data_IF_180366287979
#
_entry.id   IF_180366287979
#
_cell.length_a   1.000
_cell.length_b   1.000
_cell.length_c   1.000
_cell.angle_alpha   90.00
_cell.angle_beta   90.00
_cell.angle_gamma   90.00
#
_symmetry.space_group_name_H-M   'P 1'
#
loop_
_entity.id
_entity.type
_entity.pdbx_description
1 polymer ?
#
# COMPACT_ATOMS: atom_id res chain seq x y z
N UNK A 1 19.73 13.57 3.31
CA UNK A 1 19.58 12.28 2.39
C UNK A 1 19.37 10.97 3.09
N UNK A 2 18.38 9.78 3.24
CA UNK A 2 18.62 8.69 4.01
C UNK A 2 19.16 7.97 2.50
N UNK A 3 20.24 7.21 2.33
CA UNK A 3 20.31 6.23 1.41
C UNK A 3 19.67 5.05 1.50
N UNK A 4 19.25 4.18 0.55
CA UNK A 4 18.74 2.89 0.41
C UNK A 4 20.21 1.99 1.04
N UNK A 5 19.91 1.18 1.80
CA UNK A 5 20.69 0.12 2.21
C UNK A 5 20.88 0.83 3.74
N UNK A 6 21.08 1.91 4.32
CA UNK A 6 21.34 2.76 5.12
C UNK A 6 21.10 2.28 6.80
N UNK A 7 19.69 1.34 6.46
CA UNK A 7 19.23 1.32 7.42
C UNK A 7 18.84 1.86 9.12
N UNK A 8 18.86 3.39 8.81
CA UNK A 8 19.25 4.33 9.79
C UNK A 8 17.81 4.39 10.72
N UNK A 9 16.68 4.34 10.14
CA UNK A 9 15.52 4.59 11.02
C UNK A 9 15.11 3.01 11.32
N UNK A 10 15.23 3.05 12.87
CA UNK A 10 14.81 1.58 13.45
C UNK A 10 13.04 1.76 13.50
N UNK A 11 12.93 0.26 13.33
CA UNK A 11 11.47 0.03 13.43
C UNK A 11 11.15 -0.28 14.60
N UNK A 12 9.81 -0.54 14.97
CA UNK A 12 9.27 -0.43 16.43
C UNK A 12 10.10 -1.92 16.81
N UNK A 13 10.21 -1.70 18.17
CA UNK A 13 10.32 -2.90 19.20
C UNK A 13 10.14 -4.44 19.08
N UNK A 14 10.87 -5.56 18.75
CA UNK A 14 10.17 -6.60 18.60
C UNK A 14 9.59 -7.22 16.82
N UNK A 15 9.80 -6.42 16.10
CA UNK A 15 10.15 -6.04 14.85
C UNK A 15 10.75 -7.53 14.21
N UNK A 16 10.21 -8.63 13.94
CA UNK A 16 11.10 -9.83 12.79
C UNK A 16 11.56 -8.92 11.87
N UNK A 17 12.64 -9.99 11.40
CA UNK A 17 13.73 -9.81 10.02
C UNK A 17 13.49 -10.92 9.18
N UNK A 18 14.16 -10.83 8.13
CA UNK A 18 14.31 -12.32 7.45
C UNK A 18 15.48 -12.52 7.95
N UNK A 19 15.57 -13.88 7.93
CA UNK A 19 16.97 -14.47 8.66
C UNK A 19 18.01 -14.08 7.57
N UNK A 20 19.09 -14.08 7.85
CA UNK A 20 20.65 -13.82 7.38
C UNK A 20 21.33 -12.34 6.99
N UNK A 21 22.09 -12.35 5.82
CA UNK A 21 22.45 -11.06 5.64
C UNK A 21 21.85 -9.92 5.19
N UNK A 22 21.58 -8.61 5.88
CA UNK A 22 21.28 -7.80 5.82
C UNK A 22 21.26 -7.14 3.94
N UNK A 23 22.70 -6.92 3.61
CA UNK A 23 22.87 -6.96 2.41
C UNK A 23 22.93 -7.65 1.06
N UNK A 24 22.94 -9.11 1.90
CA UNK A 24 22.10 -9.77 0.71
C UNK A 24 20.52 -9.70 0.46
N UNK A 25 19.49 -8.83 1.87
CA UNK A 25 18.68 -8.59 1.06
C UNK A 25 18.50 -7.20 0.38
N UNK A 26 19.22 -5.91 0.77
CA UNK A 26 19.35 -5.13 -0.13
C UNK A 26 19.85 -5.91 -1.62
N UNK A 27 20.26 -6.41 -1.93
CA UNK A 27 20.79 -6.73 -3.35
C UNK A 27 19.48 -7.34 -3.76
N UNK A 28 18.58 -7.72 -3.37
CA UNK A 28 17.46 -8.79 -4.18
C UNK A 28 16.64 -7.92 -4.44
N UNK A 29 16.33 -6.91 -3.12
CA UNK A 29 15.56 -5.72 -3.57
C UNK A 29 16.19 -4.64 -4.90
N UNK A 30 17.41 -4.30 -4.70
CA UNK A 30 17.88 -3.66 -6.19
C UNK A 30 17.73 -4.31 -7.63
N UNK A 31 17.85 -5.86 -7.26
CA UNK A 31 17.94 -6.32 -8.58
C UNK A 31 16.55 -6.49 -8.95
N UNK A 32 15.41 -6.35 -7.77
CA UNK A 32 14.41 -6.11 -8.40
C UNK A 32 13.58 -5.26 -8.52
N UNK A 33 14.00 -3.88 -8.22
CA UNK A 33 13.93 -2.38 -8.58
C UNK A 33 14.25 -2.36 -10.04
N UNK A 34 15.81 -3.03 -10.19
CA UNK A 34 16.07 -2.61 -11.84
C UNK A 34 15.73 -3.16 -12.72
N UNK A 35 15.04 -4.46 -12.59
CA UNK A 35 14.46 -5.02 -13.23
C UNK A 35 12.12 -4.24 -13.57
N UNK A 36 11.77 -3.59 -12.03
CA UNK A 36 10.91 -3.26 -12.43
C UNK A 36 11.01 -1.73 -13.08
N UNK A 37 11.93 -1.06 -12.84
CA UNK A 37 12.18 0.23 -13.53
C UNK A 37 12.46 -0.07 -15.17
N UNK A 38 13.34 -1.16 -15.46
CA UNK A 38 13.33 -1.19 -17.10
C UNK A 38 12.04 -1.81 -17.75
N UNK A 39 10.96 -2.43 -16.74
CA UNK A 39 10.16 -2.97 -17.49
C UNK A 39 9.29 -2.25 -17.05
N UNK A 40 8.60 -1.00 -16.33
CA UNK A 40 7.42 -0.05 -15.82
C UNK A 40 7.47 1.45 -16.36
N UNK A 41 8.76 1.90 -16.33
CA UNK A 41 8.86 3.25 -16.63
C UNK A 41 9.00 3.42 -17.72
N UNK A 42 8.60 4.49 -18.45
CA UNK A 42 8.61 5.04 -19.56
C UNK A 42 9.01 6.33 -19.49
N UNK A 43 9.38 7.12 -20.60
CA UNK A 43 10.01 8.41 -20.27
C UNK A 43 9.69 9.60 -21.82
N UNK A 44 9.94 10.80 -21.84
CA UNK A 44 9.65 11.56 -23.22
C UNK A 44 8.74 11.18 -23.74
N UNK A 45 8.68 10.93 -25.07
CA UNK A 45 7.74 11.36 -26.02
C UNK A 45 6.58 10.03 -25.57
N UNK A 46 6.97 9.07 -25.10
CA UNK A 46 6.13 7.89 -24.82
C UNK A 46 5.38 8.41 -23.46
N UNK A 47 5.17 9.39 -22.90
CA UNK A 47 4.25 9.65 -21.91
C UNK A 47 4.00 11.50 -22.13
N UNK A 48 3.95 11.87 -22.64
CA UNK A 48 3.53 13.28 -23.01
C UNK A 48 4.58 14.38 -23.01
N UNK A 49 5.77 13.82 -23.38
CA UNK A 49 6.92 14.89 -23.79
C UNK A 49 7.97 14.64 -22.61
N UNK A 50 8.72 15.96 -23.35
CA UNK A 50 10.52 15.65 -22.70
C UNK A 50 10.44 16.13 -21.25
N UNK A 51 10.99 15.15 -20.59
CA UNK A 51 11.50 15.47 -18.74
C UNK A 51 10.60 14.84 -18.43
N UNK A 52 9.18 14.53 -18.58
CA UNK A 52 8.09 13.85 -18.27
C UNK A 52 8.43 12.01 -18.06
N UNK A 53 8.10 11.07 -17.07
CA UNK A 53 8.50 9.83 -16.41
C UNK A 53 7.29 9.45 -15.51
N UNK A 54 6.68 8.26 -16.27
CA UNK A 54 5.10 7.81 -16.00
C UNK A 54 5.57 6.39 -16.14
N UNK A 55 4.92 5.47 -14.42
CA UNK A 55 4.78 3.93 -14.12
C UNK A 55 3.89 3.87 -15.21
N UNK A 56 4.28 2.82 -16.57
CA UNK A 56 3.32 1.89 -17.34
C UNK A 56 2.78 1.01 -16.84
N UNK A 57 1.27 0.48 -17.23
CA UNK A 57 0.78 -0.77 -16.91
C UNK A 57 0.13 -1.20 -17.99
N UNK A 58 0.66 -2.94 -18.59
CA UNK A 58 0.21 -3.21 -19.71
C UNK A 58 -1.70 -2.97 -20.01
N UNK A 59 -2.15 -2.32 -19.44
CA UNK A 59 -3.22 -2.74 -19.58
C UNK A 59 -3.51 -1.57 -20.50
N UNK A 60 -4.10 -2.02 -21.99
CA UNK A 60 -4.63 -1.22 -23.29
C UNK A 60 -5.14 -0.21 -23.06
N UNK A 61 -6.39 0.12 -22.19
CA UNK A 61 -7.25 0.78 -22.20
C UNK A 61 -7.00 1.54 -21.15
N UNK A 62 -5.80 1.43 -19.85
CA UNK A 62 -5.71 2.24 -18.94
C UNK A 62 -4.12 2.17 -18.18
N UNK A 63 -3.50 2.37 -19.25
CA UNK A 63 -1.96 2.11 -19.47
C UNK A 63 -1.37 3.06 -18.36
N UNK A 64 -1.69 4.06 -18.07
CA UNK A 64 -1.31 4.92 -16.65
C UNK A 64 -2.48 5.08 -16.11
N UNK A 65 -1.99 4.66 -14.30
CA UNK A 65 -3.01 4.62 -13.61
C UNK A 65 -2.21 5.64 -12.07
N UNK A 66 -3.19 6.64 -11.49
CA UNK A 66 -2.73 7.31 -10.43
C UNK A 66 -2.35 6.25 -9.21
N UNK A 67 -2.62 5.28 -9.13
CA UNK A 67 -1.61 3.97 -7.91
C UNK A 67 -0.55 3.98 -8.61
N UNK A 68 -0.17 3.52 -9.71
CA UNK A 68 1.23 3.42 -10.12
C UNK A 68 2.05 4.59 -10.33
N UNK A 69 1.48 5.53 -10.26
CA UNK A 69 2.40 6.84 -10.37
C UNK A 69 2.58 7.17 -8.67
N UNK A 70 1.66 6.72 -7.93
CA UNK A 70 1.89 6.79 -6.38
C UNK A 70 3.17 5.92 -5.96
N UNK A 71 3.14 4.64 -6.46
CA UNK A 71 3.66 3.85 -6.11
C UNK A 71 5.43 4.01 -6.52
N UNK A 72 5.54 4.59 -8.26
CA UNK A 72 6.40 4.98 -8.43
C UNK A 72 7.21 6.62 -7.76
N UNK A 73 6.66 7.08 -7.17
CA UNK A 73 7.10 8.19 -6.13
C UNK A 73 7.91 7.54 -5.05
N UNK A 74 6.87 6.67 -4.45
CA UNK A 74 7.31 5.97 -3.06
C UNK A 74 8.36 4.83 -3.38
N UNK A 75 8.52 4.63 -4.66
CA UNK A 75 9.58 4.18 -5.00
C UNK A 75 10.86 4.74 -4.93
N UNK A 76 10.73 5.27 -5.87
CA UNK A 76 12.04 6.32 -6.21
C UNK A 76 12.40 7.02 -5.15
N UNK A 77 11.90 7.66 -4.28
CA UNK A 77 12.18 8.32 -2.94
C UNK A 77 13.08 7.20 -2.42
N UNK A 78 12.59 5.83 -2.04
CA UNK A 78 13.42 5.11 -0.91
C UNK A 78 14.40 4.21 -1.45
N UNK A 79 14.84 4.53 -2.95
CA UNK A 79 16.00 3.59 -4.03
C UNK A 79 16.59 5.13 -4.03
N UNK A 80 16.60 6.24 -3.59
CA UNK A 80 17.42 7.23 -3.42
C UNK A 80 19.14 6.81 -2.67
N UNK A 81 20.06 6.84 -3.42
CA UNK A 81 21.27 6.22 -2.86
C UNK A 81 22.13 5.17 -3.73
N UNK A 82 20.77 4.40 -3.94
CA UNK A 82 21.34 3.04 -4.52
C UNK A 82 21.03 3.75 -6.15
N UNK A 83 20.16 4.23 -6.62
CA UNK A 83 20.14 4.89 -7.99
C UNK A 83 20.38 6.12 -8.48
N UNK A 84 21.23 6.28 -8.87
CA UNK A 84 22.09 8.00 -9.31
C UNK A 84 20.59 8.60 -9.91
N UNK A 85 19.95 7.62 -10.89
CA UNK A 85 18.46 8.80 -11.48
C UNK A 85 17.54 9.05 -10.49
N UNK A 86 17.52 8.56 -9.54
CA UNK A 86 16.06 8.60 -8.59
C UNK A 86 15.11 10.06 -8.55
N UNK A 87 16.13 10.39 -8.01
CA UNK A 87 15.82 12.24 -8.55
C UNK A 87 15.62 12.48 -9.42
N UNK A 88 15.91 12.34 -10.32
CA UNK A 88 15.34 12.43 -12.06
C UNK A 88 14.13 12.41 -12.26
N UNK A 89 13.79 10.22 -11.85
CA UNK A 89 12.84 9.55 -11.97
C UNK A 89 11.18 10.27 -11.76
N UNK A 90 11.87 10.21 -10.15
CA UNK A 90 10.75 11.15 -9.17
C UNK A 90 10.00 12.30 -9.39
N UNK A 91 11.53 13.49 -9.99
CA UNK A 91 10.35 14.56 -10.91
C UNK A 91 10.06 14.29 -12.06
N UNK A 92 10.39 13.24 -12.57
CA UNK A 92 9.31 13.05 -14.12
C UNK A 92 8.26 12.57 -13.70
N UNK A 93 7.86 11.83 -12.64
CA UNK A 93 6.62 10.90 -12.25
C UNK A 93 5.79 12.50 -11.29
N UNK A 94 6.22 12.89 -10.89
CA UNK A 94 5.70 14.39 -10.57
C UNK A 94 5.05 14.55 -11.71
N UNK A 95 6.10 15.21 -12.49
CA UNK A 95 5.67 16.04 -13.96
C UNK A 95 4.20 15.86 -14.45
N UNK A 96 4.36 14.55 -15.00
CA UNK A 96 3.55 13.58 -15.07
C UNK A 96 2.49 13.86 -14.57
N UNK A 97 1.89 13.23 -13.20
CA UNK A 97 1.23 13.38 -12.11
C UNK A 97 0.68 14.98 -12.13
N UNK A 98 1.21 16.10 -12.55
CA UNK A 98 1.00 17.82 -11.71
C UNK A 98 0.24 18.13 -13.50
N UNK A 99 0.63 17.41 -14.82
CA UNK A 99 0.42 17.52 -15.92
C UNK A 99 -1.41 16.83 -16.11
N UNK A 100 -2.11 16.10 -15.18
CA UNK A 100 -3.17 15.08 -14.99
C UNK A 100 -3.87 15.53 -13.38
N UNK A 101 -4.16 16.91 -13.46
CA UNK A 101 -5.28 17.26 -12.42
C UNK A 101 -6.87 16.91 -12.65
N UNK A 102 -7.53 16.43 -11.44
CA UNK A 102 -8.79 15.65 -11.46
C UNK A 102 -9.29 17.16 -12.13
N UNK A 103 -10.22 16.72 -12.65
CA UNK A 103 -11.34 17.61 -12.98
C UNK A 103 -11.96 18.57 -11.79
N UNK A 104 -12.23 18.10 -10.74
CA UNK A 104 -13.10 18.44 -9.62
C UNK A 104 -12.33 19.27 -8.51
N UNK A 105 -11.00 18.69 -8.42
CA UNK A 105 -9.82 19.89 -7.76
C UNK A 105 -8.26 19.45 -8.17
N UNK A 106 -7.47 20.48 -8.49
CA UNK A 106 -6.12 20.80 -9.34
C UNK A 106 -5.49 20.20 -8.47
N UNK A 107 -5.21 19.98 -7.05
CA UNK A 107 -4.53 19.39 -6.19
C UNK A 107 -4.21 17.91 -6.62
N UNK A 108 -5.49 17.45 -6.96
CA UNK A 108 -5.79 15.94 -6.93
C UNK A 108 -5.51 15.07 -8.27
N UNK A 109 -5.00 13.97 -8.46
CA UNK A 109 -4.89 13.96 -9.62
C UNK A 109 -5.99 12.92 -10.45
N UNK A 110 -5.85 12.88 -11.75
CA UNK A 110 -6.88 12.42 -12.54
C UNK A 110 -6.72 10.36 -13.03
N UNK A 111 -7.73 9.38 -12.13
CA UNK A 111 -7.36 8.32 -12.01
C UNK A 111 -6.79 7.66 -13.05
N UNK A 112 -7.02 7.92 -14.23
CA UNK A 112 -6.64 6.98 -15.80
C UNK A 112 -6.45 7.61 -16.92
N UNK A 113 -5.40 7.19 -17.58
CA UNK A 113 -4.56 8.30 -18.97
C UNK A 113 -4.73 6.74 -20.16
N UNK A 114 -5.58 7.27 -21.24
CA UNK A 114 -5.03 6.46 -22.04
C UNK A 114 -3.25 6.34 -22.72
N UNK A 115 -3.28 5.76 -23.88
CA UNK A 115 -2.21 5.72 -24.49
C UNK A 115 -1.75 6.72 -25.18
N UNK A 116 -2.54 7.68 -25.42
CA UNK A 116 -2.06 8.93 -26.24
C UNK A 116 -2.31 10.25 -25.09
N UNK A 117 -2.27 9.88 -23.58
CA UNK A 117 -1.74 10.58 -22.52
C UNK A 117 -2.90 11.75 -22.24
N UNK A 118 -4.74 11.45 -22.63
CA UNK A 118 -5.48 11.89 -22.00
C UNK A 118 -5.85 11.34 -21.02
N UNK A 119 -6.31 12.08 -20.22
CA UNK A 119 -7.16 11.13 -19.01
C UNK A 119 -8.82 11.10 -19.61
N UNK A 120 -8.81 10.10 -18.98
CA UNK A 120 -9.97 9.09 -19.35
C UNK A 120 -10.79 8.52 -17.68
N UNK A 121 -12.46 7.66 -18.42
CA UNK A 121 -12.93 7.24 -17.11
C UNK A 121 -13.37 8.33 -16.18
N UNK A 122 -14.21 9.44 -16.46
CA UNK A 122 -14.42 10.71 -15.90
C UNK A 122 -13.46 12.04 -15.31
N UNK A 123 -12.40 11.50 -15.36
CA UNK A 123 -11.09 12.44 -15.21
C UNK A 123 -11.10 12.89 -13.82
N UNK A 124 -11.27 11.96 -13.05
CA UNK A 124 -11.70 12.77 -11.45
C UNK A 124 -10.68 11.64 -11.30
N UNK A 125 -10.59 11.29 -9.69
CA UNK A 125 -9.39 11.24 -8.80
C UNK A 125 -9.85 9.65 -8.71
N UNK A 126 -8.51 8.94 -7.87
CA UNK A 126 -8.93 7.84 -7.04
C UNK A 126 -8.11 7.87 -6.04
N UNK A 127 -8.44 7.40 -4.61
CA UNK A 127 -7.90 7.74 -3.25
C UNK A 127 -6.89 7.05 -2.72
N UNK A 128 -6.44 5.90 -3.26
CA UNK A 128 -5.29 5.23 -3.33
C UNK A 128 -4.05 5.77 -3.95
N UNK A 129 -4.67 6.40 -4.82
CA UNK A 129 -3.28 7.09 -5.78
C UNK A 129 -2.71 8.76 -4.85
N UNK A 130 -3.97 9.17 -5.17
CA UNK A 130 -3.61 10.41 -4.14
C UNK A 130 -3.23 10.00 -2.55
N UNK A 131 -3.22 9.65 -1.90
CA UNK A 131 -2.62 8.86 -0.42
C UNK A 131 -1.18 8.75 -1.00
N UNK A 132 -0.98 7.50 -1.90
CA UNK A 132 0.66 7.46 -2.65
C UNK A 132 1.24 8.64 -2.92
N UNK A 133 0.66 9.30 -4.29
CA UNK A 133 1.51 10.28 -4.18
C UNK A 133 1.57 11.59 -3.10
N UNK A 134 0.97 12.08 -2.13
CA UNK A 134 1.08 12.58 -1.01
C UNK A 134 2.58 12.58 -0.45
N UNK A 135 2.43 11.63 0.55
CA UNK A 135 3.15 10.34 1.01
C UNK A 135 4.45 10.17 -0.05
N UNK A 136 4.49 10.50 -0.65
CA UNK A 136 5.80 9.97 -2.23
C UNK A 136 6.38 11.37 -1.99
N UNK A 137 6.09 12.51 -1.83
CA UNK A 137 6.33 14.21 -2.07
C UNK A 137 6.53 14.48 -0.58
N UNK A 138 6.29 13.83 0.60
CA UNK A 138 6.32 13.84 1.86
C UNK A 138 8.19 12.88 2.04
N UNK A 139 8.32 12.18 1.15
CA UNK A 139 9.29 11.09 1.59
C UNK A 139 10.55 12.45 0.86
N UNK A 140 9.75 12.67 -0.57
CA UNK A 140 10.71 13.32 -1.26
C UNK A 140 11.45 14.67 -0.89
N UNK A 141 10.33 15.10 -0.09
CA UNK A 141 10.94 16.51 1.00
C UNK A 141 12.02 16.23 1.95
N UNK A 142 11.59 14.54 2.70
CA UNK A 142 12.77 14.59 4.02
C UNK A 142 13.89 14.29 2.57
N UNK A 143 13.92 13.90 1.80
CA UNK A 143 15.18 12.50 1.15
C UNK A 143 15.90 13.74 0.49
N UNK A 144 15.46 14.68 -0.22
CA UNK A 144 16.04 16.21 -1.08
C UNK A 144 16.07 16.91 -0.72
N UNK A 145 14.79 17.72 0.33
CA UNK A 145 14.76 18.90 0.38
C UNK A 145 13.97 19.76 -0.64
N UNK A 146 14.02 20.74 -0.80
CA UNK A 146 13.71 21.76 -1.82
C UNK A 146 14.58 21.38 -3.06
N UNK A 147 13.77 20.54 -4.47
CA UNK A 147 14.11 20.40 -5.53
C UNK A 147 14.26 21.46 -6.15
N UNK A 148 13.85 20.93 -7.83
CA UNK A 148 13.12 21.90 -8.90
C UNK A 148 11.80 22.28 -8.25
N UNK A 149 10.86 21.25 -7.72
CA UNK A 149 9.65 21.93 -6.76
C UNK A 149 9.62 22.13 -5.74
N UNK A 150 8.97 22.70 -4.63
CA UNK A 150 8.54 23.08 -3.10
C UNK A 150 7.76 21.48 -2.78
N UNK A 151 8.51 20.14 -2.86
CA UNK A 151 7.82 18.91 -2.26
C UNK A 151 6.63 19.19 -1.16
N UNK A 152 6.97 19.69 -0.19
CA UNK A 152 6.24 19.98 1.35
C UNK A 152 5.08 20.72 0.80
N UNK A 153 5.08 21.66 0.05
CA UNK A 153 4.22 22.65 -0.25
C UNK A 153 2.63 21.96 -1.26
N UNK A 154 3.52 21.06 -2.40
CA UNK A 154 2.78 20.16 -2.39
C UNK A 154 1.85 18.97 -1.82
N UNK A 155 2.84 18.45 -1.17
CA UNK A 155 2.46 17.25 -0.47
C UNK A 155 1.26 17.95 0.74
N UNK A 156 1.63 19.19 1.06
CA UNK A 156 0.49 19.99 2.06
C UNK A 156 -0.21 20.12 1.36
N UNK A 157 -0.93 20.97 0.34
CA UNK A 157 -2.16 21.28 -0.65
C UNK A 157 -2.79 19.77 -1.28
N UNK A 158 -2.43 18.54 -1.33
CA UNK A 158 -2.75 17.65 -2.13
C UNK A 158 -3.44 16.57 -0.84
N UNK A 159 -2.76 16.46 0.28
CA UNK A 159 -3.05 16.12 1.58
C UNK A 159 -4.53 16.78 2.37
N UNK A 160 -4.49 18.51 2.05
CA UNK A 160 -5.66 18.89 1.84
C UNK A 160 -6.96 18.64 1.57
N UNK A 161 -6.31 18.64 0.06
CA UNK A 161 -7.52 17.88 -1.10
C UNK A 161 -8.21 17.00 -0.33
N UNK A 162 -7.07 16.01 -0.29
CA UNK A 162 -7.74 14.28 -0.07
C UNK A 162 -8.34 14.45 1.25
N UNK A 163 -8.49 15.53 1.84
CA UNK A 163 -9.21 15.40 3.37
C UNK A 163 -10.07 16.10 3.42
N UNK A 164 -10.42 17.16 2.29
CA UNK A 164 -11.35 17.86 1.57
C UNK A 164 -12.42 17.21 0.55
N UNK A 165 -11.89 16.25 -0.44
CA UNK A 165 -12.72 15.61 -1.18
C UNK A 165 -12.82 14.42 -1.24
N UNK A 166 -11.78 13.63 -0.55
CA UNK A 166 -11.82 12.23 -0.30
C UNK A 166 -11.90 11.32 0.71
N UNK A 167 -12.03 12.12 1.68
CA UNK A 167 -12.49 11.75 3.45
C UNK A 167 -14.01 12.26 3.21
N UNK A 168 -14.57 11.28 4.17
CA UNK A 168 -15.88 11.87 4.14
C UNK A 168 -15.92 12.30 5.94
N UNK A 169 -16.48 13.72 5.21
CA UNK A 169 -16.93 14.86 6.20
C UNK A 169 -17.41 13.79 8.05
N UNK A 170 -18.31 13.33 7.92
CA UNK A 170 -19.23 12.86 9.20
C UNK A 170 -18.52 11.24 9.50
N UNK A 171 -17.82 10.62 9.13
CA UNK A 171 -17.44 8.96 9.40
C UNK A 171 -15.98 9.44 9.24
N UNK A 172 -15.55 10.11 8.82
CA UNK A 172 -14.23 10.46 8.50
C UNK A 172 -13.36 9.10 8.08
N UNK A 173 -14.07 8.17 7.14
CA UNK A 173 -13.60 7.20 6.49
C UNK A 173 -13.05 7.72 4.86
N UNK A 174 -11.98 7.10 4.51
CA UNK A 174 -11.38 7.40 3.08
C UNK A 174 -13.15 6.72 1.63
N UNK A 175 -12.99 8.11 0.81
CA UNK A 175 -13.87 7.57 0.03
C UNK A 175 -13.44 6.58 -1.31
N UNK A 176 -14.02 6.34 -2.17
CA UNK A 176 -13.16 5.95 -3.98
C UNK A 176 -12.25 6.94 -4.52
N UNK A 177 -13.33 8.18 -3.92
CA UNK A 177 -12.01 8.98 -5.24
C UNK A 177 -12.72 10.54 -4.76
N UNK A 178 -12.85 11.37 -5.39
CA UNK A 178 -13.43 12.68 -5.07
C UNK A 178 -14.74 13.16 -6.03
N UNK A 179 -15.03 12.14 -6.85
CA UNK A 179 -16.60 11.66 -7.27
C UNK A 179 -17.62 11.26 -7.26
N UNK A 180 -17.01 10.65 -5.06
CA UNK A 180 -17.97 9.97 -5.22
C UNK A 180 -19.15 10.45 -4.16
N UNK A 181 -20.21 9.88 -4.96
CA UNK A 181 -21.63 10.75 -3.91
C UNK A 181 -22.77 9.67 -4.42
N UNK A 182 -23.91 10.20 -3.45
CA UNK A 182 -24.96 9.42 -3.45
C UNK A 182 -24.73 7.91 -2.96
N UNK A 183 -24.58 7.00 -3.56
CA UNK A 183 -24.44 5.75 -3.12
C UNK A 183 -22.91 5.67 -2.71
N UNK A 184 -22.05 5.77 -3.01
CA UNK A 184 -20.88 5.86 -3.17
C UNK A 184 -19.89 6.61 -2.31
N UNK A 185 -20.89 7.40 -1.87
CA UNK A 185 -20.58 8.39 -0.46
C UNK A 185 -20.37 7.57 0.46
N UNK A 186 -21.24 6.49 0.52
CA UNK A 186 -20.86 5.56 2.07
C UNK A 186 -20.35 3.84 1.41
N UNK A 187 -18.92 3.86 1.00
CA UNK A 187 -18.69 2.99 0.43
C UNK A 187 -17.03 3.59 1.18
N UNK A 188 -16.19 2.86 0.96
CA UNK A 188 -14.59 2.59 1.46
C UNK A 188 -14.12 1.77 0.81
N UNK A 189 -12.97 1.70 0.50
CA UNK A 189 -12.00 0.31 -0.12
C UNK A 189 -11.15 0.24 1.12
N UNK A 190 -10.90 -0.87 1.35
CA UNK A 190 -9.81 -1.33 2.75
C UNK A 190 -8.32 -0.93 2.20
N UNK A 191 -7.94 -0.95 0.91
CA UNK A 191 -6.23 -0.70 0.82
C UNK A 191 -6.35 0.47 0.42
N UNK A 192 -7.11 1.70 0.52
CA UNK A 192 -6.75 2.72 0.85
C UNK A 192 -7.04 3.27 2.56
N UNK A 193 -7.30 2.75 3.52
CA UNK A 193 -6.57 2.34 4.67
C UNK A 193 -5.51 2.35 4.88
N UNK A 194 -4.43 2.91 4.85
CA UNK A 194 -3.16 3.50 5.06
C UNK A 194 -2.65 4.38 6.43
N UNK A 195 -2.84 3.55 7.60
CA UNK A 195 -2.55 4.57 8.59
C UNK A 195 -0.89 5.02 9.38
N UNK A 196 -0.23 4.48 8.74
CA UNK A 196 1.28 5.39 8.17
C UNK A 196 1.20 6.59 7.51
N UNK A 197 0.33 6.41 6.67
CA UNK A 197 0.05 7.81 5.92
C UNK A 197 -0.90 9.22 6.38
N UNK A 198 -1.31 8.65 7.37
CA UNK A 198 -2.37 8.99 7.91
C UNK A 198 -1.65 9.99 8.90
N UNK A 199 -0.53 9.44 9.54
CA UNK A 199 0.16 9.75 10.80
C UNK A 199 1.09 10.57 10.34
N UNK A 200 1.51 10.54 8.96
CA UNK A 200 2.35 11.30 8.04
C UNK A 200 2.22 12.52 7.84
N UNK A 201 0.57 12.57 7.56
CA UNK A 201 -0.39 13.41 6.95
C UNK A 201 -0.56 14.26 8.41
N UNK A 202 -0.98 13.53 9.46
CA UNK A 202 -1.16 14.48 10.65
C UNK A 202 0.16 15.32 10.92
N UNK A 203 1.47 14.60 11.11
CA UNK A 203 2.77 15.06 11.03
C UNK A 203 3.07 16.88 10.32
N UNK A 204 2.51 16.09 8.82
CA UNK A 204 2.78 17.38 7.86
C UNK A 204 2.34 18.49 8.27
N UNK A 205 1.06 18.35 8.76
CA UNK A 205 0.09 19.55 8.43
C UNK A 205 -0.24 20.19 9.77
N UNK A 206 -0.25 19.29 10.64
CA UNK A 206 -0.26 19.58 12.12
C UNK A 206 -2.33 19.33 12.71
N UNK A 207 -3.40 19.08 11.07
CA UNK A 207 -4.55 19.10 11.35
C UNK A 207 -4.80 17.73 12.41
N UNK A 208 -5.51 18.06 13.53
CA UNK A 208 -6.07 17.14 14.32
C UNK A 208 -7.41 15.93 13.48
N UNK A 209 -7.79 16.89 12.48
CA UNK A 209 -8.70 15.49 11.60
C UNK A 209 -8.08 14.37 11.15
N UNK A 210 -6.75 14.41 11.38
CA UNK A 210 -5.79 12.76 10.56
C UNK A 210 -5.74 11.82 11.55
N UNK A 211 -5.94 12.51 13.07
CA UNK A 211 -6.18 11.25 14.29
C UNK A 211 -7.55 10.96 14.55
N UNK A 212 -8.81 11.72 13.56
CA UNK A 212 -10.04 10.99 13.51
C UNK A 212 -10.00 10.06 12.72
N UNK A 213 -9.53 10.12 10.97
CA UNK A 213 -9.30 9.48 10.30
C UNK A 213 -8.36 8.09 10.76
N UNK A 214 -7.48 8.08 11.08
CA UNK A 214 -6.59 6.76 12.01
C UNK A 214 -7.40 6.57 12.16
N UNK A 215 -8.16 7.04 13.69
CA UNK A 215 -9.07 6.25 14.35
C UNK A 215 -10.28 5.47 14.35
N UNK A 216 -10.83 6.40 13.17
CA UNK A 216 -12.02 5.41 12.58
C UNK A 216 -11.87 4.46 12.14
N UNK A 217 -10.71 4.59 10.77
CA UNK A 217 -10.19 3.09 9.67
C UNK A 217 -9.65 2.19 11.00
N UNK A 218 -9.08 1.98 12.17
CA UNK A 218 -8.86 1.45 12.92
C UNK A 218 -9.74 0.87 13.66
N UNK A 219 -10.74 1.66 13.92
CA UNK A 219 -12.02 1.22 14.99
C UNK A 219 -12.80 0.16 13.79
N UNK A 220 -12.81 0.27 12.69
CA UNK A 220 -13.66 -0.55 11.27
C UNK A 220 -12.65 -1.43 11.21
N UNK A 221 -11.50 -1.60 10.98
CA UNK A 221 -10.99 -2.28 11.27
C UNK A 221 -11.15 -3.54 12.14
N UNK A 222 -11.24 -3.27 13.36
CA UNK A 222 -11.48 -3.90 14.47
C UNK A 222 -12.89 -4.59 14.57
N UNK A 223 -13.82 -4.02 13.72
CA UNK A 223 -14.91 -4.06 13.74
C UNK A 223 -15.49 -5.30 12.56
N UNK A 224 -14.71 -5.12 11.55
CA UNK A 224 -14.94 -6.23 10.46
C UNK A 224 -14.36 -7.23 11.04
N UNK A 225 -13.34 -7.32 11.14
CA UNK A 225 -12.54 -8.68 11.90
C UNK A 225 -13.71 -9.31 12.90
N UNK A 226 -14.03 -8.41 13.68
CA UNK A 226 -14.57 -9.12 14.95
C UNK A 226 -16.32 -9.81 14.67
N UNK A 227 -16.71 -9.14 13.56
CA UNK A 227 -17.81 -9.41 13.09
C UNK A 227 -18.36 -9.93 11.63
N UNK A 228 -17.67 -10.05 10.97
CA UNK A 228 -17.39 -10.74 9.63
C UNK A 228 -16.36 -11.54 9.22
N UNK A 229 -14.79 -11.78 10.43
CA UNK A 229 -14.18 -12.46 9.52
C UNK A 229 -13.30 -12.99 11.03
N UNK A 230 -14.46 -13.53 12.00
CA UNK A 230 -13.52 -13.49 13.48
C UNK A 230 -12.34 -14.92 13.50
N UNK A 231 -12.35 -15.85 12.30
CA UNK A 231 -11.72 -16.79 12.33
C UNK A 231 -10.38 -16.29 11.65
N UNK A 232 -10.41 -15.46 10.63
CA UNK A 232 -9.32 -15.07 9.61
C UNK A 232 -8.85 -13.71 9.92
N UNK A 233 -9.49 -12.98 10.51
CA UNK A 233 -8.97 -11.41 10.22
C UNK A 233 -8.87 -10.63 8.79
N UNK A 234 -9.44 -11.30 7.96
CA UNK A 234 -9.49 -10.59 6.35
C UNK A 234 -10.38 -9.87 6.67
N UNK A 235 -9.90 -8.30 5.90
CA UNK A 235 -10.60 -7.37 5.06
C UNK A 235 -11.27 -7.89 3.68
N UNK A 236 -12.51 -7.20 3.44
CA UNK A 236 -13.19 -7.29 2.28
C UNK A 236 -12.76 -6.02 1.12
N UNK A 237 -12.70 -6.24 -0.18
CA UNK A 237 -12.06 -5.22 -1.04
C UNK A 237 -13.04 -4.17 -0.93
N UNK A 238 -14.46 -4.39 -0.59
CA UNK A 238 -15.02 -2.65 0.01
C UNK A 238 -16.17 -2.79 1.03
N UNK A 239 -16.17 -1.71 2.01
CA UNK A 239 -17.11 -1.93 2.94
C UNK A 239 -18.31 -0.52 2.48
N UNK A 240 -19.44 -0.99 2.77
CA UNK A 240 -20.33 -0.61 2.35
C UNK A 240 -21.27 0.22 3.64
N UNK A 241 -22.29 1.00 3.61
CA UNK A 241 -22.91 1.39 4.60
C UNK A 241 -22.43 2.04 5.42
N UNK A 242 -21.22 2.53 5.34
CA UNK A 242 -20.33 3.33 6.11
C UNK A 242 -21.06 4.91 7.23
N UNK A 243 -21.79 5.36 6.67
CA UNK A 243 -22.88 6.01 7.12
C UNK A 243 -23.99 5.76 7.92
N UNK A 244 -24.14 4.33 7.82
CA UNK A 244 -25.63 3.96 8.38
C UNK A 244 -25.34 3.51 9.97
N UNK A 245 -24.00 3.25 10.33
CA UNK A 245 -23.73 3.16 11.72
C UNK A 245 -23.72 0.81 11.75
N UNK A 246 -24.06 1.02 10.79
CA UNK A 246 -23.64 -0.38 10.35
C UNK A 246 -23.26 -1.01 9.36
N UNK A 247 -21.68 -0.43 9.20
CA UNK A 247 -20.84 -0.37 8.45
C UNK A 247 -20.31 -2.41 8.03
N UNK A 248 -20.52 -3.11 7.09
CA UNK A 248 -20.54 -4.28 6.49
C UNK A 248 -19.73 -4.45 4.98
N UNK A 249 -19.50 -5.63 4.65
CA UNK A 249 -18.89 -5.93 3.80
C UNK A 249 -19.39 -5.68 2.26
N UNK A 250 -19.53 -5.29 1.14
CA UNK A 250 -20.08 -5.57 0.12
C UNK A 250 -20.80 -6.59 -0.27
N UNK A 251 -21.83 -6.62 -0.42
CA UNK A 251 -22.80 -7.92 -0.64
C UNK A 251 -22.88 -8.53 -1.71
N UNK A 252 -21.67 -8.01 -2.84
CA UNK A 252 -21.25 -8.33 -4.08
C UNK A 252 -21.07 -6.87 -4.59
N UNK A 253 -21.13 -6.95 -6.20
CA UNK A 253 -20.53 -5.82 -7.06
C UNK A 253 -21.34 -4.83 -6.59
N UNK A 254 -20.33 -3.75 -6.24
CA UNK A 254 -20.06 -1.90 -5.75
C UNK A 254 -19.59 -1.63 -7.04
N UNK A 255 -18.17 -1.75 -7.11
CA UNK A 255 -17.66 -1.12 -8.42
C UNK A 255 -16.87 -1.74 -9.54
N UNK A 256 -16.09 -2.97 -8.84
CA UNK A 256 -15.15 -3.92 -9.79
C UNK A 256 -15.78 -5.03 -10.18
N UNK A 257 -16.25 -6.29 -8.92
CA UNK A 257 -16.23 -7.70 -9.01
C UNK A 257 -17.67 -7.62 -8.19
N UNK A 258 -17.88 -9.18 -8.76
CA UNK A 258 -18.72 -10.00 -7.94
C UNK A 258 -17.58 -10.40 -6.54
N UNK A 259 -16.92 -9.82 -6.77
CA UNK A 259 -16.40 -10.66 -4.97
C UNK A 259 -15.41 -8.59 -4.49
N UNK A 260 -16.24 -7.97 -4.31
CA UNK A 260 -15.90 -6.51 -3.47
C UNK A 260 -16.33 -6.96 -2.26
N UNK A 261 -17.17 -8.00 -1.95
CA UNK A 261 -17.21 -8.38 -0.25
C UNK A 261 -16.18 -9.40 0.03
N UNK A 262 -15.10 -9.71 -0.36
CA UNK A 262 -14.49 -10.44 -0.34
C UNK A 262 -12.98 -10.11 -0.18
N UNK A 263 -11.97 -10.92 0.20
CA UNK A 263 -10.42 -10.25 0.65
C UNK A 263 -10.04 -10.87 -1.07
N UNK A 264 -9.86 -9.87 -1.82
CA UNK A 264 -9.46 -10.21 -3.44
C UNK A 264 -8.73 -9.06 -3.93
N UNK A 265 -8.49 -8.24 -4.84
CA UNK A 265 -7.46 -7.49 -5.56
C UNK A 265 -6.98 -6.70 -5.33
N UNK A 266 -8.23 -5.76 -3.89
CA UNK A 266 -7.78 -4.50 -3.00
C UNK A 266 -7.08 -4.84 -2.16
N UNK A 267 -8.35 -5.71 -1.46
CA UNK A 267 -7.92 -6.04 0.38
C UNK A 267 -6.32 -7.42 0.15
N UNK A 268 -6.01 -7.60 -0.71
CA UNK A 268 -4.79 -8.28 -1.12
C UNK A 268 -3.63 -7.61 -0.54
N UNK A 269 -3.54 -5.60 -0.47
CA UNK A 269 -2.88 -5.36 -0.07
C UNK A 269 -2.77 -4.52 1.43
N UNK A 270 -4.23 -5.31 2.31
CA UNK A 270 -4.06 -4.79 3.61
C UNK A 270 -3.37 -5.38 4.56
N UNK A 271 -2.40 -6.44 4.50
CA UNK A 271 -1.79 -7.29 5.04
C UNK A 271 -0.10 -6.34 4.99
N UNK A 272 0.02 -5.47 4.10
CA UNK A 272 1.26 -4.68 4.05
C UNK A 272 0.61 -3.36 4.80
N UNK A 273 -0.36 -2.78 4.60
CA UNK A 273 -0.58 -1.47 5.41
C UNK A 273 -0.84 -1.61 6.42
N UNK A 274 -1.40 -2.17 6.84
CA UNK A 274 -1.41 -2.31 8.26
C UNK A 274 0.26 -3.16 9.13
N UNK A 275 0.93 -3.51 8.20
CA UNK A 275 1.92 -4.21 8.48
C UNK A 275 2.76 -2.90 8.95
N UNK A 276 3.01 -2.17 7.73
CA UNK A 276 3.73 -0.64 7.57
C UNK A 276 3.48 0.11 8.65
N UNK A 277 2.31 0.22 9.56
CA UNK A 277 2.35 0.99 10.25
C UNK A 277 2.88 0.45 11.12
N UNK A 278 2.62 -0.72 11.72
CA UNK A 278 2.99 -1.52 12.84
C UNK A 278 3.99 -1.75 13.32
N UNK A 279 4.88 -2.04 12.14
CA UNK A 279 6.47 -1.86 11.80
C UNK A 279 6.97 -0.59 12.41
N UNK A 280 6.54 0.56 12.11
CA UNK A 280 6.97 2.00 11.72
C UNK A 280 6.76 2.40 12.95
N UNK A 281 5.31 2.47 13.05
CA UNK A 281 4.48 3.53 14.67
C UNK A 281 4.86 2.49 16.00
N UNK A 282 4.95 0.98 15.52
CA UNK A 282 4.42 -0.12 16.81
C UNK A 282 3.19 0.42 17.53
N UNK A 283 1.55 0.73 16.58
CA UNK A 283 0.54 0.68 17.29
C UNK A 283 -0.23 -0.51 17.73
N UNK A 284 -0.64 -1.07 18.76
CA UNK A 284 -1.09 -2.19 19.20
C UNK A 284 -1.58 -2.54 17.98
N UNK A 285 -2.60 -1.64 17.93
CA UNK A 285 -4.21 -2.01 17.08
C UNK A 285 -3.35 -2.72 15.37
N UNK A 286 -2.38 -1.81 14.89
CA UNK A 286 -2.40 -2.47 14.03
C UNK A 286 -1.22 -3.38 13.60
N UNK A 287 -0.69 -3.78 14.46
CA UNK A 287 0.45 -4.90 15.07
C UNK A 287 -1.27 -6.53 15.13
N UNK A 288 -1.75 -6.04 16.32
CA UNK A 288 -2.83 -7.03 16.29
C UNK A 288 -3.37 -7.77 14.83
N UNK A 289 -3.84 -6.48 14.26
CA UNK A 289 -4.20 -6.85 12.88
C UNK A 289 -3.22 -7.39 11.60
N UNK A 290 -1.96 -7.09 12.02
CA UNK A 290 -0.99 -7.76 11.33
C UNK A 290 -0.84 -9.25 11.46
N UNK A 291 -0.60 -9.25 13.28
CA UNK A 291 -0.44 -10.54 13.52
C UNK A 291 -1.61 -11.26 13.00
N UNK A 292 -3.03 -11.35 13.32
CA UNK A 292 -3.77 -12.00 12.97
C UNK A 292 -3.99 -12.46 11.65
N UNK A 293 -3.64 -11.76 10.68
CA UNK A 293 -3.98 -11.64 8.90
C UNK A 293 -2.54 -13.17 8.99
N UNK A 294 -1.62 -12.71 9.46
CA UNK A 294 -0.22 -13.64 8.90
C UNK A 294 -0.24 -14.60 9.81
N UNK A 295 -0.64 -15.17 11.07
CA UNK A 295 -1.14 -16.53 11.74
C UNK A 295 -1.89 -17.14 10.69
N UNK A 296 -3.42 -16.58 10.62
CA UNK A 296 -4.21 -17.10 9.81
C UNK A 296 -3.73 -17.41 8.43
N UNK A 297 -2.63 -16.94 7.76
CA UNK A 297 -2.37 -17.24 6.24
C UNK A 297 -1.54 -18.50 6.92
N UNK A 298 -0.43 -18.18 7.50
CA UNK A 298 0.50 -19.26 7.77
C UNK A 298 -0.39 -20.93 8.26
N UNK A 299 -1.34 -20.71 9.26
CA UNK A 299 -2.69 -21.51 9.42
C UNK A 299 -3.19 -22.01 8.61
N UNK A 300 -3.65 -21.88 7.39
CA UNK A 300 -4.25 -21.89 6.35
C UNK A 300 -3.44 -22.57 5.00
N UNK A 301 -1.88 -22.02 4.98
CA UNK A 301 -1.37 -22.77 3.94
C UNK A 301 -0.69 -23.87 4.79
N UNK A 302 -0.42 -24.46 6.03
CA UNK A 302 0.75 -25.00 6.52
C UNK A 302 2.21 -24.78 6.47
N UNK A 303 2.16 -23.34 6.51
CA UNK A 303 3.17 -22.69 6.80
C UNK A 303 4.11 -22.69 5.20
N UNK A 304 3.08 -22.79 4.34
CA UNK A 304 3.70 -22.68 2.49
C UNK A 304 3.08 -21.80 2.20
N UNK A 305 4.27 -20.50 2.00
CA UNK A 305 3.71 -19.55 0.90
C UNK A 305 3.01 -19.91 -0.79
N UNK A 306 3.51 -20.54 -1.12
CA UNK A 306 3.08 -21.24 -2.73
C UNK A 306 1.35 -21.79 -2.31
N UNK A 307 1.10 -22.06 -1.25
CA UNK A 307 -0.44 -22.45 -1.04
C UNK A 307 -1.12 -21.45 -1.06
N UNK A 308 -0.55 -19.90 -0.84
CA UNK A 308 -1.69 -18.39 -0.38
C UNK A 308 -2.38 -18.83 -2.22
N UNK A 309 -3.76 -18.46 -1.96
CA UNK A 309 -4.32 -17.97 -3.17
C UNK A 309 -4.97 -16.55 -3.45
N UNK A 310 -5.17 -15.73 -5.20
CA UNK A 310 -5.84 -14.70 -5.35
C UNK A 310 -6.87 -14.34 -4.97
N UNK A 311 -7.60 -15.48 -4.11
CA UNK A 311 -9.09 -14.65 -3.51
C UNK A 311 -9.26 -15.37 -2.45
N UNK A 312 -9.95 -14.98 -1.31
CA UNK A 312 -10.71 -15.78 0.08
C UNK A 312 -12.02 -15.31 0.13
N UNK A 313 -13.09 -15.58 0.28
CA UNK A 313 -13.86 -15.23 1.55
C UNK A 313 -13.43 -14.89 2.60
N UNK A 314 -14.47 -14.59 3.21
CA UNK A 314 -14.18 -13.81 4.92
C UNK A 314 -14.22 -14.72 5.60
N UNK A 315 -14.43 -15.93 5.64
CA UNK A 315 -14.17 -17.02 6.24
C UNK A 315 -13.12 -18.20 6.35
N UNK A 316 -11.98 -17.87 5.18
CA UNK A 316 -11.27 -18.26 4.85
C UNK A 316 -11.36 -18.92 3.55
N UNK A 317 -12.39 -19.59 3.11
CA UNK A 317 -12.87 -20.38 2.19
C UNK A 317 -12.15 -19.81 0.63
N UNK A 318 -11.04 -20.36 -0.25
CA UNK A 318 -10.56 -19.89 -1.19
C UNK A 318 -10.96 -20.08 -2.08
N UNK A 319 -11.04 -19.07 -3.15
CA UNK A 319 -11.52 -19.25 -4.66
C UNK A 319 -10.95 -19.26 -5.49
N UNK A 320 -9.74 -18.35 -5.72
CA UNK A 320 -8.81 -17.93 -6.16
C UNK A 320 -8.30 -18.69 -7.04
N UNK A 321 -6.89 -18.59 -8.11
CA UNK A 321 -6.03 -18.92 -8.53
C UNK A 321 -4.77 -19.17 -7.90
N UNK A 322 -3.80 -19.50 -8.21
CA UNK A 322 -2.34 -19.62 -7.27
C UNK A 322 -2.24 -17.89 -7.03
N UNK A 323 -1.66 -18.01 -6.30
CA UNK A 323 -1.30 -16.58 -5.40
C UNK A 323 -0.28 -15.63 -6.13
N UNK A 324 -0.47 -14.45 -6.70
CA UNK A 324 0.15 -13.50 -7.71
C UNK A 324 1.51 -12.83 -6.23
N UNK A 325 2.55 -12.30 -6.75
CA UNK A 325 3.47 -11.55 -5.71
C UNK A 325 2.49 -10.82 -5.04
N UNK A 326 1.22 -10.19 -5.63
CA UNK A 326 -0.07 -9.23 -4.58
C UNK A 326 -0.12 -9.71 -4.09
N UNK A 327 -0.74 -11.14 -3.42
CA UNK A 327 -0.87 -11.31 -2.78
C UNK A 327 -0.16 -12.40 -1.27
N UNK A 328 1.16 -12.79 -1.87
CA UNK A 328 1.87 -13.66 -0.98
C UNK A 328 2.67 -11.95 -0.36
N UNK A 329 3.32 -11.35 -0.92
CA UNK A 329 4.29 -10.16 -0.48
C UNK A 329 4.06 -9.22 0.83
N UNK A 330 2.53 -9.21 0.35
CA UNK A 330 1.79 -8.11 1.64
C UNK A 330 1.80 -9.09 2.79
N UNK A 331 1.85 -10.22 2.87
CA UNK A 331 1.88 -11.17 4.10
C UNK A 331 3.30 -11.39 4.79
N UNK A 332 4.29 -11.11 4.31
CA UNK A 332 5.75 -10.92 4.67
C UNK A 332 5.43 -9.78 5.61
N UNK A 333 5.42 -8.42 5.13
CA UNK A 333 4.99 -7.13 6.02
C UNK A 333 4.47 -7.50 7.27
N UNK A 334 3.35 -7.84 7.27
CA UNK A 334 2.34 -8.58 8.64
C UNK A 334 3.51 -9.38 9.33
N UNK A 335 3.96 -10.34 8.94
CA UNK A 335 4.67 -11.79 9.62
C UNK A 335 5.50 -10.46 10.36
N UNK A 336 6.48 -9.53 9.51
CA UNK A 336 7.05 -8.69 10.27
C UNK A 336 6.48 -8.56 11.89
N UNK A 337 5.33 -8.53 12.08
CA UNK A 337 4.54 -8.06 13.76
C UNK A 337 4.64 -9.02 14.17
N UNK A 338 4.60 -10.14 14.26
CA UNK A 338 4.90 -11.55 15.06
C UNK A 338 5.74 -11.95 15.96
N UNK A 339 7.01 -10.69 16.08
CA UNK A 339 7.84 -10.99 16.86
C UNK A 339 7.85 -10.78 18.39
N UNK A 340 7.36 -9.63 18.82
CA UNK A 340 6.58 -9.70 20.40
C UNK A 340 6.15 -10.50 20.86
N UNK A 341 6.50 -11.37 22.10
CA UNK A 341 5.48 -12.08 22.87
C UNK A 341 4.49 -11.70 23.90
N UNK A 342 3.09 -11.34 23.58
CA UNK A 342 2.35 -11.13 24.47
C UNK A 342 2.56 -12.12 25.76
N UNK A 343 2.97 -11.25 26.84
CA UNK A 343 3.10 -12.43 28.64
C UNK A 343 1.32 -12.43 28.77
N UNK A 344 0.54 -11.94 27.63
CA UNK A 344 -0.81 -12.47 28.38
C UNK A 344 -1.36 -13.81 27.92
N UNK A 345 -0.79 -14.26 26.35
CA UNK A 345 -1.96 -15.32 25.65
C UNK A 345 -0.86 -16.64 25.60
N UNK A 346 0.69 -16.53 26.23
CA UNK A 346 1.21 -17.58 25.89
C UNK A 346 1.60 -18.84 27.05
N UNK A 347 0.37 -19.20 27.52
CA UNK A 347 0.48 -20.18 28.08
C UNK A 347 0.07 -22.02 27.69
N UNK A 348 0.02 -21.90 26.45
CA UNK A 348 -0.48 -22.87 25.87
C UNK A 348 -0.12 -23.38 24.15
N UNK A 349 0.87 -22.41 23.54
CA UNK A 349 1.66 -22.70 22.48
C UNK A 349 2.90 -22.72 22.97
N UNK A 350 4.34 -23.65 22.84
CA UNK A 350 5.75 -23.62 23.09
C UNK A 350 6.52 -23.59 21.48
N UNK A 351 5.80 -22.90 20.61
CA UNK A 351 6.41 -23.38 19.16
C UNK A 351 6.01 -21.45 18.61
N UNK A 352 5.38 -20.75 19.47
CA UNK A 352 5.16 -19.62 18.62
C UNK A 352 6.38 -18.75 18.02
N UNK A 353 7.43 -18.63 18.31
CA UNK A 353 8.87 -17.95 18.06
C UNK A 353 9.27 -18.47 16.64
N UNK A 354 9.60 -19.53 16.57
CA UNK A 354 10.31 -20.56 15.15
C UNK A 354 9.37 -20.70 14.07
N UNK A 355 8.39 -20.94 14.72
CA UNK A 355 7.19 -20.93 13.50
C UNK A 355 6.44 -19.46 12.56
N UNK A 356 7.03 -18.53 13.62
CA UNK A 356 6.71 -17.05 13.58
C UNK A 356 8.29 -16.99 11.99
N UNK A 357 9.13 -16.91 12.68
CA UNK A 357 10.61 -16.41 11.97
C UNK A 357 10.57 -16.97 10.75
N UNK A 358 10.25 -18.64 11.06
CA UNK A 358 10.28 -19.82 9.69
C UNK A 358 9.17 -19.04 8.15
N UNK A 359 8.14 -18.63 8.74
CA UNK A 359 7.25 -17.87 8.12
C UNK A 359 7.60 -16.78 7.57
N UNK A 360 8.45 -15.87 8.12
CA UNK A 360 8.63 -15.00 7.65
C UNK A 360 9.82 -15.26 6.09
N UNK A 361 10.74 -15.62 6.64
CA UNK A 361 11.73 -16.26 5.98
C UNK A 361 11.35 -17.43 4.46
N UNK A 362 10.43 -18.18 4.83
CA UNK A 362 9.51 -18.71 3.51
C UNK A 362 8.93 -17.86 2.83
N UNK A 363 8.37 -16.79 3.05
CA UNK A 363 7.60 -15.23 2.54
C UNK A 363 8.77 -14.30 1.68
N UNK A 364 9.91 -14.25 2.29
CA UNK A 364 11.18 -13.52 1.97
C UNK A 364 11.39 -14.47 0.81
N UNK A 365 11.35 -15.85 0.79
CA UNK A 365 12.40 -16.23 -0.02
C UNK A 365 11.11 -16.37 -1.01
N UNK A 366 10.31 -16.83 -1.03
CA UNK A 366 9.28 -16.96 -1.97
C UNK A 366 8.92 -15.17 -3.11
N UNK A 367 8.90 -14.33 -2.30
CA UNK A 367 9.19 -13.32 -2.42
C UNK A 367 10.28 -12.61 -4.00
N UNK A 368 11.58 -13.39 -3.48
CA UNK A 368 13.02 -13.16 -3.95
C UNK A 368 12.95 -14.25 -5.22
N UNK A 369 12.36 -15.46 -5.16
CA UNK A 369 12.29 -16.26 -6.18
C UNK A 369 11.28 -16.15 -7.50
N UNK A 370 10.15 -15.62 -7.16
CA UNK A 370 9.27 -15.09 -7.87
C UNK A 370 9.92 -15.14 -9.22
N UNK A 371 9.29 -15.68 -10.62
CA UNK A 371 9.69 -15.14 -11.72
C UNK A 371 9.91 -13.54 -12.16
N UNK A 372 10.47 -13.24 -12.85
CA UNK A 372 9.58 -11.67 -13.51
C UNK A 372 8.51 -11.92 -14.50
N UNK A 373 7.49 -10.81 -13.99
CA UNK A 373 6.44 -11.12 -14.93
C UNK A 373 6.46 -9.28 -15.44
N UNK A 374 6.87 -9.26 -16.73
CA UNK A 374 6.24 -7.93 -17.41
C UNK A 374 4.71 -7.66 -18.09
N UNK A 375 3.57 -8.82 -17.75
CA UNK A 375 2.34 -7.93 -17.73
C UNK A 375 1.97 -7.86 -16.61
N UNK A 376 2.56 -7.85 -15.49
CA UNK A 376 1.67 -7.86 -14.04
C UNK A 376 2.61 -6.78 -13.41
N UNK A 377 2.40 -5.34 -13.90
CA UNK A 377 2.83 -4.11 -13.08
C UNK A 377 2.51 -3.77 -11.83
N UNK A 378 1.16 -3.99 -11.48
CA UNK A 378 0.06 -4.01 -10.09
C UNK A 378 1.03 -4.94 -9.18
N UNK A 379 1.57 -6.30 -9.37
CA UNK A 379 1.94 -7.06 -8.68
C UNK A 379 3.42 -7.14 -8.59
N UNK A 380 3.70 -6.39 -9.13
CA UNK A 380 5.22 -6.02 -9.44
C UNK A 380 5.38 -4.58 -8.40
N UNK A 381 4.77 -3.94 -8.52
CA UNK A 381 5.15 -3.06 -7.42
C UNK A 381 4.69 -3.02 -6.23
N UNK A 382 3.51 -3.72 -6.06
CA UNK A 382 3.13 -4.09 -4.05
C UNK A 382 4.25 -4.92 -3.72
N UNK A 383 4.68 -5.92 -5.14
CA UNK A 383 5.79 -6.85 -4.42
C UNK A 383 7.24 -5.46 -4.31
N UNK A 384 7.57 -5.13 -4.97
CA UNK A 384 8.60 -4.18 -4.50
C UNK A 384 8.68 -3.44 -3.57
N UNK A 385 7.25 -2.74 -2.96
CA UNK A 385 7.05 -1.93 -1.94
C UNK A 385 7.22 -2.92 -0.71
N UNK A 386 6.78 -3.91 -0.55
CA UNK A 386 6.73 -5.47 0.28
C UNK A 386 8.27 -5.69 0.70
N UNK A 387 9.16 -5.60 -0.48
CA UNK A 387 10.77 -5.72 -0.02
C UNK A 387 11.46 -4.89 0.96
N UNK A 388 10.78 -3.57 -0.23
CA UNK A 388 11.64 -2.86 1.06
C UNK A 388 11.30 -2.57 2.41
N UNK A 389 10.10 -2.69 2.61
CA UNK A 389 9.62 -2.67 4.31
C UNK A 389 10.34 -3.84 4.79
N UNK A 390 9.67 -5.02 4.73
CA UNK A 390 10.99 -6.43 5.07
C UNK A 390 12.43 -6.23 5.11
N UNK A 391 13.13 -5.55 3.82
CA UNK A 391 14.32 -5.59 4.21
C UNK A 391 14.88 -4.48 5.04
N UNK A 392 14.14 -3.53 5.53
CA UNK A 392 14.50 -2.14 6.29
C UNK A 392 14.38 -0.98 5.41
N UNK A 393 14.51 -0.84 4.55
CA UNK A 393 14.54 0.11 3.47
C UNK A 393 13.23 1.42 3.62
N UNK A 394 11.86 1.16 3.92
CA UNK A 394 11.05 1.55 4.33
C UNK A 394 11.32 2.71 5.59
N UNK A 395 11.25 3.47 5.91
CA UNK A 395 11.12 4.53 5.93
C UNK A 395 9.78 6.02 6.31
N UNK A 396 9.49 6.34 7.40
CA UNK A 396 8.61 7.21 7.31
C UNK A 396 8.79 8.87 7.57
N UNK A 397 8.14 9.57 6.69
CA UNK A 397 8.86 10.88 6.46
C UNK A 397 8.68 12.12 7.20
#
# INVERSE_FOLDING_TARGET
MIPFGAHSLPYAPGTLRPSGDPAAADRQVLEHYRWWKASFLRSGDEVGGRGRCAVFTPDAAHPFVAEAQGYGLVITALMAGADPDAHGLFDGILRHVLAHPSVNHPDLHAAQQDAGGRDVGGHDSATDGDLDIAYGLLLADRQWGGGHSDYKALAVRRIDAVLECEVHGGTRLTKLGDWSSGRFDEVSRTSDWMPDHFRAFRAATGDPRWDEVLDAHLTLVGAVRTRHAPATGLLPDFVVDTTSGDPRPAPGKVLESPHDGDYHWNACRDPWRLGADAVTSGDVRTRAAARGLSRWARAATGGDPARIRSGYRLDGTAYGGPGSPAFTAPFAVAAMAEGERDEVVERDEGEGGEGAQGWLDALWARMCGAPPDPARAYAAGVRLQSMLVVSHNYWVP
#
